data_IF_435810307431
#
_entry.id   IF_435810307431
#
_cell.length_a   1.000
_cell.length_b   1.000
_cell.length_c   1.000
_cell.angle_alpha   90.00
_cell.angle_beta   90.00
_cell.angle_gamma   90.00
#
_symmetry.space_group_name_H-M   'P 1'
#
loop_
_entity.id
_entity.type
_entity.pdbx_description
1 polymer ?
#
# COMPACT_ATOMS: atom_id res chain seq x y z
N UNK A 1 7.31 -14.08 -7.28
CA UNK A 1 8.26 -15.12 -6.67
C UNK A 1 9.20 -14.47 -5.48
N UNK A 2 9.77 -13.27 -5.18
CA UNK A 2 10.47 -12.85 -4.52
C UNK A 2 9.39 -12.53 -3.40
N UNK A 3 8.52 -12.06 -3.37
CA UNK A 3 7.66 -11.65 -2.70
C UNK A 3 7.27 -13.08 -1.72
N UNK A 4 7.10 -14.04 -2.13
CA UNK A 4 7.04 -15.60 -1.50
C UNK A 4 8.23 -15.75 -1.12
N UNK A 5 9.22 -15.84 -1.33
CA UNK A 5 10.97 -16.03 -1.62
C UNK A 5 11.22 -15.04 0.28
N UNK A 6 11.02 -14.06 0.09
CA UNK A 6 11.36 -13.27 1.42
C UNK A 6 10.53 -13.21 2.70
N UNK A 7 9.57 -14.01 2.25
CA UNK A 7 7.64 -14.01 3.23
C UNK A 7 7.49 -12.45 3.69
N UNK A 8 7.13 -12.00 2.58
CA UNK A 8 6.87 -10.53 2.45
C UNK A 8 5.53 -10.11 3.11
N UNK A 9 5.17 -9.61 3.93
CA UNK A 9 3.77 -9.91 4.51
C UNK A 9 2.38 -9.05 3.81
N UNK A 10 3.31 -7.83 3.13
CA UNK A 10 2.02 -7.10 2.65
C UNK A 10 2.61 -6.28 1.24
N UNK A 11 1.59 -5.97 0.46
CA UNK A 11 1.91 -5.68 -1.23
C UNK A 11 0.85 -4.32 -1.40
N UNK A 12 1.49 -2.80 -1.49
CA UNK A 12 0.97 -1.90 -1.96
C UNK A 12 0.95 -1.40 -3.67
N UNK A 13 -0.02 -0.26 -3.86
CA UNK A 13 -0.09 -0.23 -5.30
C UNK A 13 -0.04 1.85 -4.55
N UNK A 14 0.23 2.69 -6.24
CA UNK A 14 0.42 4.09 -6.12
C UNK A 14 -0.31 4.21 -6.57
N UNK A 15 -1.14 5.66 -6.28
CA UNK A 15 -2.63 6.52 -6.45
C UNK A 15 -2.66 7.27 -7.86
N UNK A 16 -1.27 6.92 -8.57
CA UNK A 16 -1.57 7.41 -10.10
C UNK A 16 -1.48 5.96 -10.98
N UNK A 17 -1.16 4.90 -10.45
CA UNK A 17 -1.34 3.57 -11.50
C UNK A 17 -2.12 2.82 -10.46
N UNK A 18 -2.96 1.83 -11.83
CA UNK A 18 -3.37 0.46 -11.50
C UNK A 18 -3.24 -0.12 -10.48
N UNK A 19 -3.93 -0.12 -9.24
CA UNK A 19 -3.62 -1.55 -8.40
C UNK A 19 -4.19 -2.93 -8.82
N UNK A 20 -4.56 -3.32 -10.19
CA UNK A 20 -4.89 -4.75 -10.80
C UNK A 20 -3.47 -5.51 -10.85
N UNK A 21 -2.25 -5.10 -11.31
CA UNK A 21 -0.88 -5.60 -10.51
C UNK A 21 -0.82 -6.21 -9.05
N UNK A 22 -0.60 -4.96 -8.59
CA UNK A 22 -0.49 -4.85 -6.93
C UNK A 22 -1.65 -6.44 -6.44
N UNK A 23 -2.64 -6.58 -6.73
CA UNK A 23 -3.48 -7.09 -6.36
C UNK A 23 -3.13 -8.21 -6.72
N UNK A 24 -2.95 -8.33 -7.86
CA UNK A 24 -2.74 -9.99 -8.59
C UNK A 24 -1.36 -10.86 -7.84
N UNK A 25 -0.42 -9.99 -7.52
CA UNK A 25 0.46 -10.41 -6.89
C UNK A 25 0.49 -10.84 -5.19
N UNK A 26 -0.73 -9.59 -4.82
CA UNK A 26 -0.74 -10.61 -3.31
C UNK A 26 -2.05 -11.54 -3.58
N UNK A 27 -3.05 -12.21 -4.49
CA UNK A 27 -3.50 -13.26 -5.02
C UNK A 27 -2.83 -14.87 -4.85
N UNK A 28 -1.52 -14.24 -5.26
CA UNK A 28 -0.90 -15.31 -6.28
C UNK A 28 0.39 -15.65 -5.05
N UNK A 29 0.40 -14.57 -4.08
CA UNK A 29 1.80 -14.78 -2.90
C UNK A 29 1.41 -15.20 -1.85
N UNK A 30 -0.46 -14.54 -1.78
CA UNK A 30 -0.63 -14.81 0.26
C UNK A 30 -0.23 -13.33 0.91
N UNK A 31 0.17 -12.38 -0.12
CA UNK A 31 0.73 -11.34 0.89
C UNK A 31 -0.56 -10.58 1.08
N UNK A 32 -0.55 -9.69 2.34
CA UNK A 32 -1.76 -8.88 2.34
C UNK A 32 -1.68 -8.15 1.25
N UNK A 33 -3.09 -7.06 0.74
CA UNK A 33 -2.56 -5.84 -0.07
C UNK A 33 -3.23 -5.10 1.16
N UNK A 34 -2.09 -4.15 1.09
CA UNK A 34 -2.25 -3.42 1.92
C UNK A 34 -2.91 -1.70 1.31
N UNK A 35 -3.47 -1.52 0.55
CA UNK A 35 -3.74 -0.52 -0.14
C UNK A 35 -3.29 -0.19 -0.87
N UNK A 36 -3.54 1.86 -1.18
CA UNK A 36 -2.98 3.04 -1.58
C UNK A 36 -2.06 3.93 -1.27
N UNK A 37 -0.61 3.66 -1.98
CA UNK A 37 0.11 4.73 -1.19
C UNK A 37 -0.26 6.23 -2.29
N UNK A 38 0.59 7.55 -1.71
CA UNK A 38 0.40 8.48 -2.18
C UNK A 38 1.57 8.80 -2.22
N UNK A 39 2.18 9.31 -3.31
CA UNK A 39 3.72 9.38 -3.53
C UNK A 39 3.91 10.30 -4.35
N UNK A 40 3.31 10.72 -5.87
CA UNK A 40 4.08 11.82 -6.47
C UNK A 40 2.95 12.78 -6.64
N UNK A 41 1.51 12.62 -6.07
CA UNK A 41 0.62 13.21 -6.05
C UNK A 41 -0.16 14.11 -4.50
N UNK A 42 -0.75 15.31 -4.64
CA UNK A 42 -1.68 15.64 -3.98
C UNK A 42 -2.94 15.73 -4.06
N UNK A 43 -4.06 15.07 -3.08
CA UNK A 43 -5.47 15.36 -3.74
C UNK A 43 -5.44 16.49 -3.51
N UNK A 44 -7.09 17.29 -4.40
CA UNK A 44 -8.05 17.87 -3.75
C UNK A 44 -7.89 18.41 -2.66
N UNK A 45 -8.68 19.66 -2.34
CA UNK A 45 -8.58 20.14 -1.12
C UNK A 45 -9.94 19.04 0.04
N UNK A 46 -10.46 18.25 -0.35
CA UNK A 46 -11.78 16.96 -0.65
C UNK A 46 -11.16 16.11 -0.22
N UNK A 47 -9.50 15.82 -0.58
CA UNK A 47 -9.70 14.14 -0.58
C UNK A 47 -8.15 13.70 0.63
N UNK A 48 -7.65 12.70 0.40
CA UNK A 48 -7.21 12.27 1.66
C UNK A 48 -5.55 12.73 1.83
N UNK A 49 -4.84 13.92 0.96
CA UNK A 49 -3.93 14.08 1.11
C UNK A 49 -4.11 15.62 0.64
N UNK A 50 -4.37 16.31 1.11
CA UNK A 50 -4.50 18.04 0.46
C UNK A 50 -3.03 18.57 0.47
N UNK A 51 -2.76 18.33 1.54
CA UNK A 51 -1.33 18.62 1.59
C UNK A 51 -0.12 17.92 1.42
N UNK A 52 1.50 18.09 1.69
CA UNK A 52 2.23 17.14 1.60
C UNK A 52 2.72 16.72 3.08
N UNK A 53 1.77 17.57 4.14
CA UNK A 53 2.03 16.69 4.88
C UNK A 53 0.85 15.75 5.55
N UNK A 54 0.31 15.71 4.95
CA UNK A 54 -0.88 14.58 5.23
C UNK A 54 -0.75 13.44 3.86
N UNK A 55 0.06 13.75 2.94
CA UNK A 55 0.85 12.97 1.98
C UNK A 55 1.79 11.77 2.75
N UNK A 56 2.60 12.91 4.16
CA UNK A 56 3.65 11.99 4.54
C UNK A 56 3.05 10.67 5.62
N UNK A 57 1.94 11.63 6.04
CA UNK A 57 1.22 10.78 7.17
C UNK A 57 0.80 10.13 7.03
N UNK A 58 -0.19 10.01 5.67
CA UNK A 58 -1.54 9.13 5.21
C UNK A 58 -0.82 7.85 4.90
N UNK A 59 0.75 7.93 4.07
CA UNK A 59 1.53 7.12 3.32
C UNK A 59 2.30 6.30 4.57
N UNK A 60 2.49 6.79 5.54
CA UNK A 60 3.11 6.38 6.71
C UNK A 60 2.64 5.56 7.61
N UNK A 61 1.28 5.70 7.60
CA UNK A 61 0.56 4.99 8.46
C UNK A 61 -0.05 4.02 7.54
N UNK A 62 -0.86 4.06 6.64
CA UNK A 62 -0.96 2.72 5.45
C UNK A 62 -0.10 2.14 5.56
N UNK A 63 1.25 2.12 5.16
CA UNK A 63 2.69 1.51 5.04
C UNK A 63 2.92 0.61 6.72
N UNK A 64 2.23 1.01 7.62
CA UNK A 64 2.52 0.52 8.87
C UNK A 64 1.36 -0.54 9.28
N UNK A 65 0.17 0.29 9.17
CA UNK A 65 -1.09 -0.84 9.11
C UNK A 65 -1.29 -1.85 8.24
N UNK A 66 -0.85 -1.78 6.94
CA UNK A 66 -0.47 -3.07 5.73
C UNK A 66 0.64 -3.64 6.46
N UNK A 67 1.65 -3.55 6.96
CA UNK A 67 2.64 -4.37 6.82
C UNK A 67 1.90 -5.31 8.48
N UNK A 68 1.62 -4.62 9.79
CA UNK A 68 0.81 -5.34 10.65
C UNK A 68 -0.03 -5.48 10.44
N UNK A 69 -0.94 -6.07 9.27
CA UNK A 69 -2.14 -6.61 8.93
C UNK A 69 -1.33 -7.67 8.39
N UNK A 70 -0.58 -7.88 7.85
CA UNK A 70 0.37 -9.14 6.63
C UNK A 70 0.99 -9.85 7.62
N UNK A 71 1.52 -9.09 8.81
CA UNK A 71 2.65 -10.22 9.48
C UNK A 71 1.41 -10.73 10.49
N UNK A 72 0.04 -10.60 10.34
CA UNK A 72 -1.14 -10.94 11.68
C UNK A 72 -1.74 -12.37 10.87
N UNK A 73 -2.05 -11.85 9.12
CA UNK A 73 -2.72 -12.72 8.01
C UNK A 73 -1.98 -13.89 7.79
N UNK A 74 -0.07 -14.09 8.13
CA UNK A 74 0.52 -15.00 7.81
C UNK A 74 0.77 -16.40 9.35
#
# INVERSE_FOLDING_TARGET
>A
DQVKKNAIPAVFSESTVSDKPARQVARETGAHYGGVLYVDSLSNAQGPVPTYLDLLRVTTETLAQGIKAGEKAQ
#
